data_IF_895289452507
#
_entry.id   IF_895289452507
#
_cell.length_a   1.000
_cell.length_b   1.000
_cell.length_c   1.000
_cell.angle_alpha   90.00
_cell.angle_beta   90.00
_cell.angle_gamma   90.00
#
_symmetry.space_group_name_H-M   'P 1'
#
loop_
_entity.id
_entity.type
_entity.pdbx_description
1 polymer ?
#
# COMPACT_ATOMS: atom_id res chain seq x y z
N UNK A 1 -25.72 12.66 6.91
CA UNK A 1 -24.31 13.27 7.36
C UNK A 1 -22.99 12.45 7.21
N UNK A 2 -22.11 13.20 6.36
CA UNK A 2 -21.05 12.27 6.61
C UNK A 2 -20.24 12.68 7.57
N UNK A 3 -19.50 11.70 8.61
CA UNK A 3 -18.81 11.92 9.77
C UNK A 3 -17.55 12.91 9.56
N UNK A 4 -17.58 14.14 10.43
CA UNK A 4 -16.27 14.38 10.37
C UNK A 4 -15.03 14.14 10.74
N UNK A 5 -14.69 12.67 10.93
CA UNK A 5 -13.67 12.41 11.21
C UNK A 5 -13.18 11.88 9.51
N UNK A 6 -11.98 11.98 9.66
CA UNK A 6 -11.81 11.09 7.84
C UNK A 6 -11.50 9.89 8.06
N UNK A 7 -11.44 8.85 9.18
CA UNK A 7 -11.33 7.73 9.35
C UNK A 7 -13.01 6.54 9.51
N UNK A 8 -13.59 7.67 9.45
CA UNK A 8 -15.03 6.63 9.74
C UNK A 8 -15.73 5.86 8.39
N UNK A 9 -14.61 6.62 7.05
CA UNK A 9 -14.91 5.44 6.06
C UNK A 9 -14.00 4.20 5.54
N UNK A 10 -12.91 3.64 6.88
CA UNK A 10 -11.94 2.89 6.57
C UNK A 10 -12.19 1.66 7.30
N UNK A 11 -12.07 0.35 7.01
CA UNK A 11 -12.46 -0.67 7.49
C UNK A 11 -11.65 -0.96 8.87
N UNK A 12 -12.12 -0.06 9.76
CA UNK A 12 -11.32 -0.46 10.89
C UNK A 12 -11.06 -1.61 11.77
N UNK A 13 -11.92 -2.64 11.74
CA UNK A 13 -11.73 -3.90 12.31
C UNK A 13 -10.50 -4.58 11.40
N UNK A 14 -10.22 -4.48 9.95
CA UNK A 14 -9.30 -5.12 9.14
C UNK A 14 -7.98 -4.38 9.41
N UNK A 15 -7.73 -2.82 9.50
CA UNK A 15 -7.05 -2.18 10.20
C UNK A 15 -6.53 -2.90 11.84
N UNK A 16 -7.11 -2.92 12.06
CA UNK A 16 -6.75 -3.42 13.97
C UNK A 16 -6.05 -4.60 13.55
N UNK A 17 -7.15 -5.90 13.00
CA UNK A 17 -6.23 -7.23 12.63
C UNK A 17 -5.18 -7.30 12.67
N UNK A 18 -4.56 -6.54 11.21
CA UNK A 18 -3.26 -6.23 10.36
C UNK A 18 -2.38 -5.58 11.70
N UNK A 19 -2.53 -4.63 12.24
CA UNK A 19 -1.76 -3.82 13.32
C UNK A 19 -1.14 -4.65 14.36
N UNK A 20 -2.13 -5.99 14.62
CA UNK A 20 -1.93 -7.29 16.54
C UNK A 20 -1.25 -7.71 14.97
N UNK A 21 -1.43 -8.21 13.58
CA UNK A 21 -0.43 -9.54 13.36
C UNK A 21 0.65 -9.04 12.55
N UNK A 22 0.92 -7.78 12.32
CA UNK A 22 2.50 -7.01 11.94
C UNK A 22 3.56 -6.58 13.00
N UNK A 23 2.35 -6.10 14.22
CA UNK A 23 3.06 -5.25 15.01
C UNK A 23 3.08 -3.75 14.73
N UNK A 24 2.41 -3.23 13.93
CA UNK A 24 2.58 -1.59 13.27
C UNK A 24 1.27 -1.44 14.08
N UNK A 25 1.73 0.20 13.88
CA UNK A 25 0.87 1.08 14.59
C UNK A 25 -0.77 1.27 13.92
N UNK A 26 -1.90 1.12 14.04
CA UNK A 26 -3.00 1.18 13.33
C UNK A 26 -3.72 2.58 13.00
N UNK A 27 -2.70 4.04 13.53
CA UNK A 27 -2.51 5.34 12.83
C UNK A 27 -2.15 4.92 11.45
N UNK A 28 -0.78 4.37 11.69
CA UNK A 28 -0.19 4.47 10.44
C UNK A 28 -0.89 3.92 9.23
N UNK A 29 -0.83 2.59 9.55
CA UNK A 29 -2.27 2.18 8.38
C UNK A 29 -3.23 2.69 8.16
N UNK A 30 -4.40 3.31 8.92
CA UNK A 30 -5.04 4.22 8.40
C UNK A 30 -5.01 5.21 7.73
N UNK A 31 -3.60 6.26 8.06
CA UNK A 31 -3.44 7.24 7.90
C UNK A 31 -2.66 6.75 5.67
N UNK A 32 -2.08 5.71 5.64
CA UNK A 32 -1.28 5.34 4.46
C UNK A 32 -2.92 5.17 3.74
N UNK A 33 -3.97 4.07 4.06
CA UNK A 33 -4.97 4.30 3.78
C UNK A 33 -5.96 5.32 3.01
N UNK A 34 -6.00 6.15 4.47
CA UNK A 34 -6.83 7.33 3.62
C UNK A 34 -5.62 8.15 2.99
N UNK A 35 -4.20 8.47 2.77
CA UNK A 35 -3.47 9.09 1.76
C UNK A 35 -4.19 8.53 0.31
N UNK A 36 -3.81 7.09 0.25
CA UNK A 36 -3.12 6.56 -1.18
C UNK A 36 -4.71 6.64 -1.87
N UNK A 37 -5.90 6.59 -0.82
CA UNK A 37 -6.93 6.11 -1.73
C UNK A 37 -8.10 7.07 -1.40
N UNK A 38 -8.17 8.06 -0.57
CA UNK A 38 -9.35 8.70 0.46
C UNK A 38 -10.47 7.32 0.84
N UNK A 39 -9.70 6.72 1.39
CA UNK A 39 -10.90 5.23 1.80
C UNK A 39 -11.36 4.64 0.83
N UNK A 40 -11.43 4.97 -0.80
CA UNK A 40 -11.69 4.37 -2.07
C UNK A 40 -11.15 3.11 -1.91
N UNK A 41 -12.17 1.97 -1.47
CA UNK A 41 -12.26 0.73 -1.57
C UNK A 41 -11.71 0.21 -2.76
N UNK A 42 -12.15 0.61 -4.23
CA UNK A 42 -11.82 0.11 -5.49
C UNK A 42 -11.04 1.02 -6.16
N UNK A 43 -10.24 1.93 -5.38
CA UNK A 43 -9.15 2.77 -6.21
C UNK A 43 -8.59 2.04 -6.91
N UNK A 44 -7.74 2.17 -8.31
CA UNK A 44 -6.87 1.83 -9.19
C UNK A 44 -6.16 2.60 -9.94
N UNK A 45 -4.86 2.41 -10.22
CA UNK A 45 -4.14 3.32 -11.16
C UNK A 45 -3.34 2.67 -11.86
N UNK A 46 -3.29 3.01 -12.89
CA UNK A 46 -1.98 2.62 -13.78
C UNK A 46 -0.84 3.48 -13.59
N UNK A 47 0.21 2.91 -13.58
CA UNK A 47 1.78 3.36 -13.19
C UNK A 47 2.39 2.76 -15.01
N UNK A 48 2.51 3.56 -15.66
CA UNK A 48 2.74 2.82 -16.95
C UNK A 48 4.68 3.28 -16.79
N UNK A 49 5.09 3.71 -16.13
CA UNK A 49 6.77 4.05 -15.87
C UNK A 49 7.13 3.31 -14.86
N UNK A 50 6.11 2.36 -14.30
CA UNK A 50 6.72 1.18 -13.27
C UNK A 50 7.81 0.19 -13.91
N UNK A 51 8.61 -0.20 -13.31
CA UNK A 51 9.96 -1.21 -14.62
C UNK A 51 10.10 -2.34 -13.52
N UNK A 52 9.85 -2.35 -12.36
CA UNK A 52 10.11 -3.65 -11.38
C UNK A 52 8.83 -4.89 -11.40
N UNK A 53 9.12 -5.50 -12.61
CA UNK A 53 8.10 -6.57 -12.95
C UNK A 53 8.71 -7.96 -12.15
N UNK A 54 7.92 -8.79 -11.91
CA UNK A 54 7.98 -9.90 -11.50
C UNK A 54 7.45 -11.28 -11.78
N UNK A 55 8.07 -12.14 -12.15
CA UNK A 55 7.97 -13.63 -12.80
C UNK A 55 6.86 -13.23 -13.70
N UNK A 56 6.48 -12.56 -14.76
CA UNK A 56 5.88 -12.27 -15.94
C UNK A 56 5.14 -13.59 -16.47
N UNK A 57 6.10 -14.36 -16.70
CA UNK A 57 5.97 -15.31 -17.77
C UNK A 57 5.39 -16.52 -16.81
N UNK A 58 5.72 -16.95 -15.65
CA UNK A 58 5.62 -17.81 -14.68
C UNK A 58 4.04 -17.55 -13.92
N UNK A 59 3.71 -16.49 -13.81
CA UNK A 59 2.14 -15.68 -13.55
C UNK A 59 0.91 -15.89 -14.64
N UNK A 60 1.51 -15.64 -15.94
CA UNK A 60 1.27 -15.53 -17.42
C UNK A 60 0.16 -17.14 -17.37
N UNK A 61 0.99 -17.88 -17.21
CA UNK A 61 0.70 -19.40 -17.52
C UNK A 61 -0.42 -19.75 -15.77
N UNK A 62 0.12 -19.56 -15.33
CA UNK A 62 -0.62 -19.75 -13.82
C UNK A 62 -2.45 -19.28 -14.32
N UNK A 63 -2.16 -17.97 -14.64
CA UNK A 63 -3.50 -17.24 -14.76
C UNK A 63 -4.41 -17.53 -16.08
N UNK A 64 -3.03 -18.38 -17.25
CA UNK A 64 -3.75 -18.73 -18.44
C UNK A 64 -4.14 -17.28 -19.22
N UNK A 65 -2.91 -16.68 -19.59
CA UNK A 65 -3.63 -15.39 -19.87
C UNK A 65 -1.99 -14.87 -20.56
N UNK A 66 -1.73 -13.71 -20.92
CA UNK A 66 -0.62 -12.84 -21.70
C UNK A 66 0.31 -12.33 -21.29
N UNK A 67 1.20 -12.52 -20.95
CA UNK A 67 2.28 -11.40 -20.50
C UNK A 67 2.15 -10.14 -20.54
N UNK A 68 1.66 -9.53 -21.68
CA UNK A 68 1.18 -8.31 -21.72
C UNK A 68 0.05 -7.90 -20.89
N UNK A 69 -1.07 -8.61 -20.54
CA UNK A 69 -1.88 -8.63 -19.19
C UNK A 69 -1.19 -8.64 -17.97
N UNK A 70 -0.42 -9.70 -17.77
CA UNK A 70 0.23 -9.65 -16.55
C UNK A 70 0.90 -8.23 -16.10
N UNK A 71 1.91 -7.75 -17.16
CA UNK A 71 2.30 -6.36 -17.16
C UNK A 71 1.81 -5.41 -16.60
N UNK A 72 0.64 -5.34 -17.58
CA UNK A 72 -1.01 -4.01 -17.11
C UNK A 72 -1.30 -4.30 -15.22
N UNK A 73 -1.37 -5.84 -15.05
CA UNK A 73 -1.99 -6.05 -13.54
C UNK A 73 -0.49 -5.12 -12.78
N UNK A 74 0.98 -5.85 -13.43
CA UNK A 74 1.47 -5.25 -12.30
C UNK A 74 1.96 -4.08 -12.17
N UNK A 75 1.28 -3.67 -13.06
CA UNK A 75 1.71 -1.87 -13.48
C UNK A 75 0.43 -1.37 -12.43
N UNK A 76 -0.21 -2.05 -12.34
CA UNK A 76 -1.65 -1.39 -11.43
C UNK A 76 -1.05 -1.21 -10.05
N UNK A 77 -1.35 0.18 -9.41
CA UNK A 77 -1.74 -0.05 -8.32
C UNK A 77 -3.71 -0.20 -7.60
N UNK A 78 -3.93 -1.10 -6.48
CA UNK A 78 -4.88 -1.86 -5.91
C UNK A 78 -5.64 -1.27 -5.02
N UNK A 79 -6.52 -0.72 -4.72
CA UNK A 79 -7.56 -0.81 -3.50
C UNK A 79 -7.33 -0.04 -2.30
N UNK A 80 -7.34 0.08 -0.95
CA UNK A 80 -7.35 0.99 -0.11
C UNK A 80 -6.05 1.75 0.05
N UNK A 81 -4.62 0.59 0.09
CA UNK A 81 -3.55 1.05 0.38
C UNK A 81 -2.55 0.90 -1.16
N UNK A 82 -2.99 1.11 -2.30
CA UNK A 82 -2.57 0.97 -3.53
C UNK A 82 -1.36 0.55 -3.41
N UNK A 83 -1.36 -0.64 -3.43
CA UNK A 83 -0.28 -1.91 -3.63
C UNK A 83 -0.26 -2.01 -4.93
N UNK A 84 1.05 -2.10 -5.99
CA UNK A 84 1.29 -2.73 -6.69
C UNK A 84 1.26 -4.20 -6.74
N UNK A 85 0.61 -4.19 -8.42
CA UNK A 85 0.30 -5.86 -8.54
C UNK A 85 1.55 -6.74 -8.72
N UNK A 86 2.94 -6.10 -9.13
CA UNK A 86 3.59 -6.86 -9.03
C UNK A 86 4.12 -7.13 -7.52
N UNK A 87 4.09 -5.78 -6.52
CA UNK A 87 3.88 -6.22 -5.19
C UNK A 87 3.56 -6.97 -4.52
N UNK A 88 2.33 -7.32 -4.96
CA UNK A 88 1.26 -8.24 -4.15
C UNK A 88 1.68 -9.60 -4.31
N UNK A 89 2.11 -10.30 -5.17
CA UNK A 89 2.86 -11.35 -5.77
C UNK A 89 4.09 -11.56 -5.12
N UNK A 90 5.02 -10.76 -4.98
CA UNK A 90 6.49 -10.60 -4.68
C UNK A 90 5.71 -10.42 -3.00
N UNK A 91 5.06 -10.17 -2.60
CA UNK A 91 4.49 -9.96 -0.62
C UNK A 91 3.81 -11.82 -0.94
N UNK A 92 3.45 -13.10 -2.15
CA UNK A 92 3.03 -13.74 -1.44
C UNK A 92 1.84 -14.07 -2.00
N UNK A 93 1.23 -12.90 -2.97
CA UNK A 93 -0.15 -13.33 -3.51
C UNK A 93 -0.10 -15.02 -4.54
N UNK A 94 -0.99 -15.64 -4.26
CA UNK A 94 -0.58 -16.96 -5.24
C UNK A 94 -0.94 -16.98 -6.83
N UNK A 95 0.20 -17.40 -7.78
CA UNK A 95 0.21 -16.91 -9.05
C UNK A 95 -1.11 -17.32 -9.77
N UNK A 96 -1.80 -17.86 -9.33
CA UNK A 96 -3.26 -18.17 -9.86
C UNK A 96 -5.02 -16.92 -9.61
N UNK A 97 -4.57 -16.26 -8.35
CA UNK A 97 -5.00 -15.14 -8.00
C UNK A 97 -4.77 -13.90 -8.84
N UNK A 98 -6.20 -12.70 -9.35
CA UNK A 98 -5.76 -11.60 -9.82
C UNK A 98 -5.39 -10.34 -8.77
N UNK A 99 -4.49 -9.67 -8.39
CA UNK A 99 -4.05 -8.20 -8.05
C UNK A 99 -5.32 -7.36 -7.75
N UNK A 100 -6.67 -7.22 -8.13
CA UNK A 100 -7.58 -6.48 -8.08
C UNK A 100 -8.31 -6.96 -7.02
N UNK A 101 -8.24 -8.25 -6.24
CA UNK A 101 -8.69 -8.70 -5.33
C UNK A 101 -8.25 -8.04 -3.84
N UNK A 102 -7.16 -6.99 -4.05
CA UNK A 102 -6.75 -6.22 -3.36
C UNK A 102 -8.17 -5.06 -3.04
N UNK A 103 -8.77 -5.11 -3.91
CA UNK A 103 -9.87 -4.13 -3.39
C UNK A 103 -11.11 -4.53 -2.80
N UNK A 104 -10.33 -5.99 -2.62
CA UNK A 104 -11.15 -6.29 -0.95
C UNK A 104 -10.59 -5.55 0.12
N UNK A 105 -11.81 -5.16 1.00
CA UNK A 105 -11.05 -4.31 2.26
C UNK A 105 -10.15 -5.05 3.18
N UNK A 106 -10.21 -5.97 3.26
CA UNK A 106 -9.53 -6.98 4.21
C UNK A 106 -8.02 -7.24 3.34
N UNK A 107 -8.29 -7.63 2.31
CA UNK A 107 -6.66 -7.98 1.55
C UNK A 107 -6.15 -7.52 0.94
N UNK A 108 -6.68 -6.10 0.90
CA UNK A 108 -5.67 -4.73 0.55
C UNK A 108 -5.22 -4.21 1.49
N UNK A 109 -5.91 -4.68 2.94
CA UNK A 109 -4.96 -3.55 4.24
C UNK A 109 -3.91 -4.83 4.58
N UNK A 110 -4.63 -6.38 4.29
CA UNK A 110 -3.68 -7.10 4.61
C UNK A 110 -1.89 -6.99 4.01
N UNK A 111 -1.85 -7.01 2.62
CA UNK A 111 -1.05 -6.62 1.59
C UNK A 111 -0.20 -5.70 1.93
N UNK A 112 -0.84 -4.45 1.92
CA UNK A 112 -0.06 -3.24 2.48
C UNK A 112 0.07 -3.08 3.44
N UNK A 113 -0.39 -3.55 4.59
CA UNK A 113 0.39 -3.90 5.83
C UNK A 113 1.75 -4.71 5.82
N UNK A 114 1.66 -5.89 5.35
CA UNK A 114 2.68 -6.62 5.05
C UNK A 114 3.86 -6.08 4.45
N UNK A 115 3.79 -5.09 3.13
CA UNK A 115 4.41 -4.09 2.55
C UNK A 115 4.83 -3.54 3.60
N UNK A 116 4.34 -2.85 4.53
CA UNK A 116 4.97 -1.74 5.07
C UNK A 116 5.90 -2.58 6.68
N UNK A 117 5.52 -3.55 6.95
CA UNK A 117 6.30 -4.57 7.70
C UNK A 117 7.56 -4.85 6.82
N UNK A 118 7.47 -5.43 5.79
CA UNK A 118 8.88 -5.35 4.97
C UNK A 118 9.55 -4.14 5.16
N UNK A 119 9.27 -3.04 4.95
CA UNK A 119 9.71 -1.66 4.68
C UNK A 119 10.43 -1.65 5.97
N UNK A 120 9.32 -1.24 7.37
CA UNK A 120 9.91 -1.46 8.71
C UNK A 120 10.92 -2.03 8.88
N UNK A 121 11.04 -3.54 8.58
CA UNK A 121 12.15 -4.37 8.81
C UNK A 121 13.78 -3.77 8.07
N UNK A 122 13.25 -2.91 6.82
CA UNK A 122 14.26 -2.61 6.35
C UNK A 122 15.41 -1.20 7.24
N UNK A 123 14.22 -0.54 7.32
CA UNK A 123 14.59 0.94 7.57
C UNK A 123 14.96 1.17 8.97
N UNK A 124 13.80 0.55 10.29
CA UNK A 124 13.42 0.76 11.40
C UNK A 124 13.19 2.20 11.50
N UNK A 125 12.84 3.42 10.68
CA UNK A 125 12.52 4.38 10.98
C UNK A 125 10.82 4.83 10.54
N UNK A 126 9.77 5.39 11.20
CA UNK A 126 8.59 5.85 11.27
C UNK A 126 8.70 6.44 9.45
N UNK A 127 9.99 7.59 9.60
CA UNK A 127 9.62 8.93 8.30
C UNK A 127 10.44 8.07 7.13
N UNK A 128 11.04 7.10 7.74
CA UNK A 128 11.81 6.38 6.00
C UNK A 128 10.83 5.79 5.75
N UNK A 129 10.26 4.42 6.87
CA UNK A 129 8.94 3.93 6.39
C UNK A 129 7.87 4.21 4.98
N UNK A 130 7.58 5.48 6.06
CA UNK A 130 6.39 6.54 5.30
C UNK A 130 7.00 6.23 3.51
N UNK A 131 8.43 7.26 3.61
CA UNK A 131 8.84 7.65 2.43
C UNK A 131 8.78 6.60 1.66
N UNK A 132 9.30 5.72 1.95
CA UNK A 132 9.79 4.23 1.03
C UNK A 132 8.34 3.57 0.45
N UNK A 133 6.98 3.58 1.53
CA UNK A 133 6.27 3.16 0.71
C UNK A 133 5.11 3.67 -0.54
N UNK A 134 5.68 5.39 -0.39
CA UNK A 134 5.20 5.96 -1.53
C UNK A 134 6.43 5.59 -2.83
N UNK A 135 7.21 6.25 -2.43
CA UNK A 135 8.64 6.63 -3.78
C UNK A 135 9.70 4.75 -3.34
N UNK A 136 9.15 4.07 -3.54
CA UNK A 136 9.55 2.45 -3.19
C UNK A 136 11.31 2.27 -2.17
N UNK A 137 11.67 3.79 -1.90
CA UNK A 137 12.91 3.83 -1.78
C UNK A 137 12.93 5.32 -0.76
N UNK A 138 13.41 5.49 1.14
CA UNK A 138 13.33 6.49 1.31
C UNK A 138 14.65 7.49 0.90
N UNK A 139 14.97 7.94 -0.26
CA UNK A 139 16.05 8.72 -0.90
C UNK A 139 15.56 10.42 -0.30
N UNK A 140 16.76 10.76 -0.19
CA UNK A 140 17.03 12.22 0.37
C UNK A 140 18.06 13.10 -0.45
N UNK A 141 17.65 14.80 -0.49
CA UNK A 141 18.32 15.18 -0.85
C UNK A 141 19.26 15.68 -0.41
N UNK A 142 20.44 17.15 -0.80
CA UNK A 142 21.32 17.45 -0.22
C UNK A 142 21.00 18.01 1.14
N UNK A 143 20.14 18.67 1.12
CA UNK A 143 19.44 19.56 2.31
C UNK A 143 19.22 18.44 3.08
N UNK A 144 19.01 16.84 2.95
CA UNK A 144 18.63 15.88 4.33
C UNK A 144 17.23 15.41 4.24
N UNK A 145 16.41 16.33 3.34
CA UNK A 145 14.52 16.02 3.05
C UNK A 145 14.39 15.03 2.42
N UNK A 146 13.23 13.83 2.39
CA UNK A 146 12.87 13.03 1.67
C UNK A 146 12.69 13.71 0.78
N UNK A 147 13.04 13.19 -0.80
CA UNK A 147 12.33 13.59 -1.92
C UNK A 147 10.62 13.69 -2.33
N UNK A 148 10.08 13.08 -1.36
CA UNK A 148 8.75 13.10 -0.99
C UNK A 148 8.27 13.44 0.51
N UNK A 149 8.93 14.54 0.63
CA UNK A 149 8.89 15.23 2.17
C UNK A 149 7.23 15.25 2.48
N UNK A 150 6.77 16.06 1.17
CA UNK A 150 5.04 16.51 1.43
C UNK A 150 4.41 15.13 1.99
N UNK A 151 4.75 13.79 1.13
CA UNK A 151 4.23 12.38 1.25
C UNK A 151 4.28 12.15 2.47
N UNK A 152 5.10 12.30 3.40
CA UNK A 152 5.60 12.09 4.34
C UNK A 152 4.92 12.96 5.67
N UNK A 153 4.75 14.17 5.45
CA UNK A 153 4.22 15.55 6.51
C UNK A 153 3.04 15.12 6.45
N UNK A 154 2.33 14.93 5.05
CA UNK A 154 0.61 14.50 5.13
C UNK A 154 0.35 13.14 5.99
N UNK A 155 0.80 12.56 5.79
CA UNK A 155 0.76 11.03 6.62
C UNK A 155 1.00 11.06 8.00
N UNK A 156 2.08 11.97 8.40
CA UNK A 156 2.48 12.08 9.92
C UNK A 156 1.14 13.19 10.53
N UNK A 157 0.16 14.11 9.89
CA UNK A 157 -0.26 14.86 10.09
C UNK A 157 -1.73 13.78 10.49
N UNK A 158 -2.14 13.22 9.21
CA UNK A 158 -3.47 12.31 9.57
C UNK A 158 -2.99 11.58 10.77
N UNK A 159 -1.70 10.75 10.89
CA UNK A 159 -2.02 9.79 12.54
C UNK A 159 -1.99 10.72 13.16
N UNK A 160 -1.48 12.25 13.54
CA UNK A 160 -1.85 13.11 14.85
C UNK A 160 -2.84 13.68 14.78
N UNK A 161 -3.98 13.37 13.77
CA UNK A 161 -5.14 14.07 14.16
C UNK A 161 -6.51 12.54 14.10
N UNK A 162 -6.00 11.67 14.44
CA UNK A 162 -6.45 10.69 14.49
C UNK A 162 -6.68 10.16 15.90
N UNK A 163 -7.67 10.41 16.75
CA UNK A 163 -8.26 10.15 18.22
C UNK A 163 -9.11 8.71 17.77
N UNK A 164 -8.17 7.73 18.07
CA UNK A 164 -8.96 6.13 18.34
C UNK A 164 -9.32 6.12 19.84
N UNK A 165 -10.57 6.56 20.42
CA UNK A 165 -11.10 6.26 21.60
C UNK A 165 -10.91 4.69 21.98
#
# INVERSE_FOLDING_TARGET
MKSPYWWSSLPLSAIKAASEHYKLDSKLIAAICYKESSGRQFACRYEPNFKWLYQVDAIAKALRTSESSVEGLQKTSWGLMQVMGANAWELGLSFDRFPSELCMAQVGVEYGSRYLAKLWKKYGSLHEVISAYNAGSARRDEAGKFLNQKYVDDVLMLMSTMDVK
#
